data_IF_280758479419
#
_entry.id   IF_280758479419
#
_cell.length_a   1.000
_cell.length_b   1.000
_cell.length_c   1.000
_cell.angle_alpha   90.00
_cell.angle_beta   90.00
_cell.angle_gamma   90.00
#
_symmetry.space_group_name_H-M   'P 1'
#
loop_
_entity.id
_entity.type
_entity.pdbx_description
1 polymer ?
#
# COMPACT_ATOMS: atom_id res chain seq x y z
N UNK A 1 25.57 20.01 27.09
CA UNK A 1 25.08 20.13 25.16
C UNK A 1 25.73 18.89 24.66
N UNK A 2 26.45 18.56 25.01
CA UNK A 2 27.24 17.32 23.45
C UNK A 2 25.85 15.67 23.72
N UNK A 3 25.65 15.84 24.73
CA UNK A 3 24.89 14.35 24.66
C UNK A 3 23.61 14.51 23.61
N UNK A 4 23.24 15.20 24.04
CA UNK A 4 21.25 15.86 23.39
C UNK A 4 21.42 15.82 21.61
N UNK A 5 22.69 16.64 21.67
CA UNK A 5 23.20 17.03 20.15
C UNK A 5 23.23 15.22 19.30
N UNK A 6 23.75 14.77 20.28
CA UNK A 6 24.54 13.31 19.25
C UNK A 6 23.72 12.38 19.26
N UNK A 7 22.21 12.89 20.44
CA UNK A 7 21.15 11.85 20.34
C UNK A 7 20.38 12.24 18.97
N UNK A 8 20.00 13.71 18.85
CA UNK A 8 19.40 14.03 18.00
C UNK A 8 20.35 13.79 16.56
N UNK A 9 21.33 13.63 16.27
CA UNK A 9 22.10 13.19 15.06
C UNK A 9 21.82 11.66 14.97
N UNK A 10 21.94 10.93 15.84
CA UNK A 10 21.30 9.50 16.12
C UNK A 10 19.50 9.28 15.22
N UNK A 11 19.03 10.35 15.66
CA UNK A 11 17.98 9.74 15.52
C UNK A 11 17.98 10.07 13.97
N UNK A 12 18.54 11.50 13.48
CA UNK A 12 18.31 11.47 12.10
C UNK A 12 18.66 10.24 10.88
N UNK A 13 19.70 10.13 10.90
CA UNK A 13 20.51 9.07 11.06
C UNK A 13 19.42 7.98 10.81
N UNK A 14 18.56 7.38 11.78
CA UNK A 14 17.92 6.30 11.88
C UNK A 14 16.34 6.45 11.24
N UNK A 15 16.18 8.07 10.81
CA UNK A 15 15.25 8.72 10.05
C UNK A 15 15.46 7.86 8.58
N UNK A 16 16.73 8.42 8.16
CA UNK A 16 17.08 8.84 6.74
C UNK A 16 17.00 7.17 6.55
N UNK A 17 17.56 5.89 7.28
CA UNK A 17 18.09 4.79 7.03
C UNK A 17 16.36 4.24 6.61
N UNK A 18 15.64 4.30 7.58
CA UNK A 18 13.71 4.33 7.62
C UNK A 18 13.53 4.64 6.26
N UNK A 19 13.62 5.74 5.83
CA UNK A 19 13.29 6.69 4.40
C UNK A 19 13.70 5.69 3.13
N UNK A 20 15.30 5.77 3.20
CA UNK A 20 15.52 4.66 2.12
C UNK A 20 15.40 3.46 2.05
N UNK A 21 15.27 2.51 3.52
CA UNK A 21 14.79 1.12 3.36
C UNK A 21 12.70 1.06 3.00
N UNK A 22 12.68 1.62 3.31
CA UNK A 22 11.19 2.29 2.47
C UNK A 22 10.58 2.82 1.59
N UNK A 23 11.34 3.84 0.50
CA UNK A 23 11.80 3.12 -0.72
C UNK A 23 12.47 2.28 -1.56
N UNK A 24 13.43 1.64 -0.96
CA UNK A 24 13.58 0.57 -1.99
C UNK A 24 12.47 -0.53 -1.59
N UNK A 25 12.03 -0.92 -0.63
CA UNK A 25 10.94 -2.24 -0.60
C UNK A 25 9.73 -1.11 -1.50
N UNK A 26 9.12 0.03 -1.67
CA UNK A 26 8.18 0.31 -2.48
C UNK A 26 8.80 0.05 -3.79
N UNK A 27 9.72 0.35 -4.41
CA UNK A 27 10.55 0.22 -5.85
C UNK A 27 10.44 -1.16 -6.14
N UNK A 28 10.49 -2.23 -5.11
CA UNK A 28 10.90 -3.23 -5.84
C UNK A 28 9.44 -3.95 -5.48
N UNK A 29 8.04 -3.62 -4.91
CA UNK A 29 6.43 -3.91 -4.83
C UNK A 29 6.17 -3.19 -6.32
N UNK A 30 6.68 -2.00 -6.55
CA UNK A 30 6.57 -2.02 -7.96
C UNK A 30 6.85 -2.31 -9.21
N UNK A 31 8.24 -3.23 -8.77
CA UNK A 31 8.65 -3.75 -9.90
C UNK A 31 7.79 -5.37 -10.11
N UNK A 32 6.79 -5.77 -9.55
CA UNK A 32 6.49 -6.96 -9.15
C UNK A 32 4.98 -6.18 -9.66
N UNK A 33 4.53 -5.13 -9.86
CA UNK A 33 3.61 -5.02 -9.91
C UNK A 33 3.61 -4.61 -11.57
N UNK A 34 4.51 -4.03 -12.06
CA UNK A 34 4.98 -3.88 -13.51
C UNK A 34 4.85 -5.13 -14.62
N UNK A 35 5.82 -6.14 -13.71
CA UNK A 35 5.87 -7.25 -14.43
C UNK A 35 4.70 -7.95 -14.81
N UNK A 36 3.80 -8.16 -13.77
CA UNK A 36 2.46 -8.70 -13.81
C UNK A 36 1.68 -8.02 -14.72
N UNK A 37 1.48 -6.92 -14.91
CA UNK A 37 1.19 -5.93 -15.87
C UNK A 37 1.41 -6.60 -17.13
N UNK A 38 2.56 -6.53 -17.26
CA UNK A 38 3.32 -6.91 -18.59
C UNK A 38 2.91 -8.70 -19.14
N UNK A 39 2.37 -9.27 -18.39
CA UNK A 39 2.37 -10.42 -18.15
C UNK A 39 0.53 -10.77 -19.03
N UNK A 40 -0.31 -9.48 -18.24
CA UNK A 40 -1.62 -9.44 -18.80
C UNK A 40 -1.80 -9.39 -19.75
N UNK A 41 -0.51 -7.62 -20.36
CA UNK A 41 -0.75 -7.29 -21.62
C UNK A 41 -0.36 -8.25 -22.84
N UNK A 42 0.35 -9.03 -22.61
CA UNK A 42 1.04 -9.91 -23.28
C UNK A 42 0.00 -11.61 -24.23
N UNK A 43 -0.50 -11.68 -22.60
CA UNK A 43 -1.57 -13.22 -22.90
C UNK A 43 -3.15 -11.83 -23.27
N UNK A 44 -3.21 -10.37 -23.50
CA UNK A 44 -4.23 -9.69 -23.73
C UNK A 44 -3.95 -9.91 -25.70
N UNK A 45 -2.39 -9.56 -25.85
CA UNK A 45 -2.16 -9.58 -27.13
C UNK A 45 -2.25 -11.19 -27.65
N UNK A 46 -2.08 -12.16 -26.70
CA UNK A 46 -2.45 -13.77 -26.93
C UNK A 46 -3.58 -14.15 -27.55
N UNK A 47 -5.04 -13.36 -26.96
CA UNK A 47 -5.94 -13.75 -26.93
C UNK A 47 -6.71 -13.41 -28.08
N UNK A 48 -6.57 -12.01 -28.22
CA UNK A 48 -6.54 -11.46 -30.07
C UNK A 48 -6.02 -11.95 -30.84
N UNK A 49 -4.50 -12.70 -30.82
CA UNK A 49 -4.29 -13.52 -31.83
C UNK A 49 -5.14 -14.84 -31.93
N UNK A 50 -5.07 -15.43 -30.88
CA UNK A 50 -5.88 -16.41 -30.72
C UNK A 50 -7.62 -16.30 -31.64
N UNK A 51 -8.10 -15.01 -31.22
CA UNK A 51 -9.35 -15.01 -31.97
C UNK A 51 -9.13 -14.47 -33.79
N UNK A 52 -8.23 -13.68 -34.13
CA UNK A 52 -8.13 -13.99 -35.81
C UNK A 52 -7.22 -15.29 -36.16
N UNK A 53 -7.29 -16.29 -35.61
CA UNK A 53 -6.95 -17.56 -35.90
C UNK A 53 -8.62 -18.17 -35.70
N UNK A 54 -9.24 -18.15 -35.27
CA UNK A 54 -10.65 -18.66 -34.94
C UNK A 54 -11.38 -18.25 -36.29
N UNK A 55 -11.12 -16.80 -36.64
CA UNK A 55 -12.16 -16.38 -37.62
C UNK A 55 -11.18 -17.24 -39.15
N UNK A 56 -10.13 -16.93 -39.33
CA UNK A 56 -9.63 -17.74 -40.48
C UNK A 56 -10.29 -19.24 -40.62
N UNK A 57 -10.34 -20.25 -39.49
CA UNK A 57 -10.57 -21.43 -39.66
C UNK A 57 -11.69 -21.46 -39.33
N UNK A 58 -12.56 -20.17 -38.52
CA UNK A 58 -14.39 -20.49 -38.83
C UNK A 58 -14.91 -20.65 -40.53
N UNK A 59 -13.31 -19.92 -41.50
CA UNK A 59 -14.76 -19.94 -42.89
C UNK A 59 -13.84 -21.50 -43.44
N UNK A 60 -13.07 -22.11 -43.05
CA UNK A 60 -13.00 -23.80 -43.76
C UNK A 60 -13.87 -24.51 -42.71
N UNK A 61 -14.15 -24.35 -41.18
CA UNK A 61 -15.13 -25.00 -40.12
C UNK A 61 -16.32 -24.91 -40.20
N UNK A 62 -17.64 -24.17 -41.46
CA UNK A 62 -18.07 -23.69 -40.86
C UNK A 62 -19.48 -24.18 -39.82
N UNK A 63 -19.17 -25.38 -39.43
CA UNK A 63 -20.13 -25.89 -38.57
C UNK A 63 -20.02 -26.13 -37.08
N UNK A 64 -18.69 -25.85 -36.71
CA UNK A 64 -17.93 -25.85 -35.72
C UNK A 64 -17.93 -24.46 -34.51
N UNK A 65 -18.43 -24.59 -33.78
CA UNK A 65 -18.81 -23.64 -32.25
C UNK A 65 -17.57 -23.25 -32.31
N UNK A 66 -16.55 -22.08 -32.49
CA UNK A 66 -15.45 -21.41 -31.63
C UNK A 66 -15.89 -20.54 -30.79
N UNK A 67 -15.11 -20.61 -29.65
CA UNK A 67 -15.74 -19.73 -28.07
C UNK A 67 -14.54 -18.63 -28.68
N UNK A 68 -15.54 -17.01 -28.68
CA UNK A 68 -14.59 -15.91 -28.88
C UNK A 68 -14.03 -15.93 -27.37
N UNK A 69 -12.83 -15.62 -27.68
CA UNK A 69 -12.27 -15.32 -26.01
C UNK A 69 -12.45 -13.67 -25.68
N UNK A 70 -12.81 -13.21 -24.37
CA UNK A 70 -12.81 -12.29 -24.11
C UNK A 70 -11.88 -11.84 -22.66
N UNK A 71 -11.09 -10.84 -22.80
CA UNK A 71 -10.42 -10.75 -21.77
C UNK A 71 -10.95 -10.50 -20.33
N UNK A 72 -10.06 -11.33 -19.32
CA UNK A 72 -10.70 -11.22 -18.20
C UNK A 72 -8.99 -11.34 -17.19
N UNK A 73 -9.90 -9.77 -16.49
CA UNK A 73 -9.40 -9.70 -15.23
C UNK A 73 -8.58 -10.63 -14.37
N UNK A 74 -8.90 -12.10 -14.41
CA UNK A 74 -8.09 -13.17 -13.88
C UNK A 74 -7.56 -14.00 -14.90
N UNK A 75 -6.13 -13.95 -14.57
CA UNK A 75 -4.99 -14.46 -15.28
C UNK A 75 -5.03 -15.65 -15.63
N UNK A 76 -5.21 -16.72 -14.87
CA UNK A 76 -5.36 -18.13 -14.89
C UNK A 76 -6.38 -18.09 -15.67
N UNK A 77 -7.21 -18.05 -15.71
CA UNK A 77 -8.66 -18.48 -16.35
C UNK A 77 -8.42 -18.05 -17.55
N UNK A 78 -7.65 -16.60 -18.38
CA UNK A 78 -7.07 -16.51 -19.48
C UNK A 78 -6.24 -17.29 -19.61
N UNK A 79 -5.57 -17.60 -19.40
CA UNK A 79 -4.02 -18.54 -19.43
C UNK A 79 -5.08 -19.68 -19.70
N UNK A 80 -5.69 -20.85 -19.21
CA UNK A 80 -6.64 -21.97 -19.55
C UNK A 80 -7.36 -21.42 -20.55
N UNK A 81 -8.44 -20.81 -20.77
CA UNK A 81 -9.11 -20.11 -21.89
C UNK A 81 -8.45 -20.64 -23.39
N UNK A 82 -7.12 -19.24 -23.02
CA UNK A 82 -6.37 -19.24 -24.18
C UNK A 82 -5.91 -20.41 -25.11
N UNK A 83 -5.36 -21.13 -23.61
CA UNK A 83 -4.47 -22.46 -23.99
C UNK A 83 -5.08 -23.24 -24.98
N UNK A 84 -6.67 -23.60 -24.33
CA UNK A 84 -7.67 -24.85 -24.74
C UNK A 84 -8.54 -24.22 -26.25
N UNK A 85 -8.38 -23.24 -26.48
CA UNK A 85 -8.37 -22.53 -27.29
C UNK A 85 -7.64 -22.84 -28.78
N UNK A 86 -6.23 -22.56 -28.52
CA UNK A 86 -4.81 -23.06 -29.50
C UNK A 86 -5.13 -24.53 -29.64
N UNK A 87 -5.49 -25.40 -28.61
CA UNK A 87 -5.61 -27.32 -29.04
C UNK A 87 -6.43 -27.06 -29.80
N UNK A 88 -7.75 -26.37 -29.79
CA UNK A 88 -9.12 -26.48 -30.82
C UNK A 88 -8.95 -26.29 -32.24
N UNK A 89 -7.59 -25.60 -32.04
CA UNK A 89 -7.26 -24.26 -33.63
C UNK A 89 -6.07 -25.35 -34.36
N UNK A 90 -5.42 -26.24 -33.13
CA UNK A 90 -4.47 -27.10 -34.02
C UNK A 90 -5.26 -28.62 -34.23
N UNK A 91 -6.34 -28.87 -33.73
CA UNK A 91 -6.64 -30.18 -33.61
C UNK A 91 -7.72 -29.90 -35.26
N UNK A 92 -8.44 -28.38 -35.47
CA UNK A 92 -8.87 -27.87 -36.84
C UNK A 92 -8.10 -28.31 -38.00
N UNK A 93 -7.14 -27.81 -37.73
CA UNK A 93 -5.65 -27.17 -38.72
C UNK A 93 -5.23 -28.89 -39.21
N UNK A 94 -5.38 -29.83 -38.13
CA UNK A 94 -4.52 -30.88 -38.82
C UNK A 94 -5.74 -31.50 -39.92
N UNK A 95 -7.36 -31.27 -39.44
CA UNK A 95 -8.19 -31.72 -40.39
C UNK A 95 -8.47 -31.01 -41.40
N UNK A 96 -8.08 -29.90 -41.82
CA UNK A 96 -8.20 -29.25 -42.80
C UNK A 96 -6.21 -28.77 -43.53
N UNK A 97 -6.08 -29.55 -44.49
CA UNK A 97 -4.76 -29.38 -45.06
C UNK A 97 -5.19 -27.83 -45.39
N UNK A 98 -5.81 -27.39 -46.68
CA UNK A 98 -5.95 -26.26 -47.09
C UNK A 98 -5.87 -24.86 -46.14
N UNK A 99 -6.23 -25.21 -44.80
CA UNK A 99 -6.25 -24.27 -43.63
C UNK A 99 -4.18 -23.96 -43.61
N UNK A 100 -3.81 -25.22 -43.00
CA UNK A 100 -2.11 -25.21 -43.07
C UNK A 100 -1.67 -24.06 -43.93
N UNK A 101 -2.08 -24.78 -45.15
CA UNK A 101 -1.54 -23.46 -46.34
C UNK A 101 -1.51 -22.29 -46.61
N UNK A 102 -2.73 -21.79 -45.41
CA UNK A 102 -2.86 -20.58 -45.81
C UNK A 102 -2.12 -19.55 -45.08
N UNK A 103 -1.67 -18.27 -45.82
CA UNK A 103 -0.69 -17.65 -45.46
C UNK A 103 -0.81 -16.44 -44.11
N UNK A 104 -2.13 -15.93 -44.07
CA UNK A 104 -2.39 -15.37 -43.03
C UNK A 104 -2.65 -16.42 -41.83
N UNK A 105 -3.15 -17.98 -41.64
CA UNK A 105 -3.17 -18.49 -40.71
C UNK A 105 -1.08 -19.08 -40.48
N UNK A 106 -0.21 -19.01 -41.10
CA UNK A 106 0.94 -19.27 -40.89
C UNK A 106 1.43 -18.18 -40.63
N UNK A 107 1.18 -17.21 -40.67
CA UNK A 107 1.86 -15.74 -39.85
C UNK A 107 1.44 -15.75 -38.64
N UNK A 108 0.01 -15.91 -38.27
CA UNK A 108 -0.57 -15.50 -36.94
C UNK A 108 -0.05 -16.85 -35.87
N UNK A 109 0.38 -18.24 -36.62
CA UNK A 109 0.76 -18.98 -35.54
C UNK A 109 2.48 -18.65 -35.87
N UNK A 110 3.24 -18.35 -36.46
CA UNK A 110 4.03 -17.93 -36.23
C UNK A 110 4.55 -16.49 -35.04
N UNK A 111 3.90 -15.79 -34.97
CA UNK A 111 3.14 -14.29 -34.30
C UNK A 111 3.01 -15.23 -32.67
N UNK A 112 1.97 -15.91 -32.79
CA UNK A 112 1.74 -17.14 -31.12
C UNK A 112 2.85 -17.47 -30.71
N UNK A 113 3.62 -18.31 -31.55
CA UNK A 113 4.95 -18.44 -31.20
C UNK A 113 6.02 -17.78 -30.21
N UNK A 114 5.86 -16.21 -31.25
CA UNK A 114 6.94 -15.28 -30.41
C UNK A 114 6.07 -15.07 -29.49
N UNK A 115 4.95 -14.63 -29.01
CA UNK A 115 4.36 -14.36 -27.67
C UNK A 115 4.39 -15.17 -26.83
N UNK A 116 4.13 -16.26 -27.17
CA UNK A 116 4.78 -17.74 -26.37
C UNK A 116 6.10 -17.59 -25.40
N UNK A 117 7.06 -17.16 -26.36
CA UNK A 117 8.61 -17.15 -25.57
C UNK A 117 8.53 -15.84 -25.12
N UNK A 118 7.73 -14.96 -25.07
CA UNK A 118 7.79 -13.85 -24.88
C UNK A 118 7.16 -13.37 -23.31
N UNK A 119 5.99 -14.46 -23.27
CA UNK A 119 5.48 -14.46 -21.94
C UNK A 119 6.13 -15.41 -21.01
N UNK A 120 6.68 -16.85 -21.88
CA UNK A 120 7.38 -17.51 -21.00
C UNK A 120 9.07 -16.60 -20.16
N UNK A 121 9.64 -15.32 -20.81
CA UNK A 121 10.69 -14.95 -20.31
C UNK A 121 9.88 -13.67 -19.54
N UNK A 122 8.77 -13.24 -19.60
CA UNK A 122 7.79 -11.97 -19.03
C UNK A 122 7.71 -13.15 -17.37
N UNK A 123 7.41 -14.65 -17.32
CA UNK A 123 7.06 -15.10 -16.44
C UNK A 123 8.28 -15.19 -15.82
N UNK A 124 9.28 -15.55 -16.30
CA UNK A 124 10.49 -15.72 -15.53
C UNK A 124 10.79 -14.38 -15.00
N UNK A 125 11.35 -13.18 -15.53
CA UNK A 125 11.25 -12.10 -14.67
C UNK A 125 10.72 -12.03 -13.73
N UNK A 126 9.48 -11.95 -13.68
CA UNK A 126 8.39 -11.36 -13.02
C UNK A 126 8.66 -12.66 -11.81
N UNK A 127 9.02 -13.92 -11.55
CA UNK A 127 9.47 -14.38 -10.35
C UNK A 127 11.10 -14.07 -9.93
N UNK A 128 11.82 -13.73 -10.87
CA UNK A 128 12.94 -12.79 -10.41
C UNK A 128 12.53 -11.35 -9.64
N UNK A 129 11.34 -10.75 -9.88
CA UNK A 129 11.08 -9.69 -9.18
C UNK A 129 10.47 -9.69 -7.76
N UNK A 130 9.27 -11.13 -7.97
CA UNK A 130 8.93 -11.77 -6.66
C UNK A 130 9.75 -12.03 -5.53
N UNK A 131 11.01 -12.69 -6.02
CA UNK A 131 12.12 -13.58 -4.99
C UNK A 131 12.54 -12.02 -4.79
N UNK A 132 12.93 -11.24 -5.39
CA UNK A 132 13.78 -9.65 -4.86
C UNK A 132 12.76 -9.27 -3.81
N UNK A 133 11.73 -8.95 -4.05
CA UNK A 133 10.90 -8.25 -3.26
C UNK A 133 10.47 -9.02 -1.77
N UNK A 134 10.05 -10.16 -2.08
CA UNK A 134 10.04 -11.30 -0.60
C UNK A 134 11.05 -11.52 0.09
N UNK A 135 12.43 -11.87 -0.17
CA UNK A 135 13.62 -11.55 0.09
C UNK A 135 13.63 -10.27 1.07
N UNK A 136 13.11 -9.13 0.98
CA UNK A 136 13.75 -8.18 1.50
C UNK A 136 12.49 -7.80 2.72
N UNK A 137 11.07 -8.46 2.38
CA UNK A 137 10.14 -8.68 3.69
C UNK A 137 10.90 -9.80 4.94
N UNK A 138 11.62 -10.62 4.38
CA UNK A 138 12.43 -11.10 5.64
C UNK A 138 13.91 -10.42 6.21
N UNK A 139 14.18 -9.42 5.50
CA UNK A 139 15.35 -8.67 5.48
C UNK A 139 15.51 -7.81 6.72
N UNK A 140 16.60 -7.50 7.40
CA UNK A 140 16.27 -6.45 8.29
C UNK A 140 16.98 -5.23 7.31
N UNK A 141 16.13 -3.97 7.58
CA UNK A 141 15.43 -3.64 8.59
C UNK A 141 14.07 -3.67 7.97
N UNK A 142 13.27 -4.07 6.97
CA UNK A 142 12.52 -4.06 6.31
C UNK A 142 11.26 -4.97 6.79
N UNK A 143 11.92 -5.99 8.16
CA UNK A 143 10.91 -6.97 8.84
C UNK A 143 10.27 -6.43 9.62
N UNK A 144 10.98 -5.55 10.32
CA UNK A 144 10.66 -5.02 11.52
C UNK A 144 8.82 -4.29 11.20
N UNK A 145 8.60 -3.55 10.04
CA UNK A 145 7.73 -2.83 9.62
C UNK A 145 7.07 -2.86 8.33
N UNK A 146 7.34 -3.97 7.74
CA UNK A 146 6.78 -3.85 5.88
C UNK A 146 5.54 -4.38 6.74
N UNK A 147 4.99 -5.79 7.78
CA UNK A 147 3.51 -6.00 7.79
C UNK A 147 2.59 -5.05 8.45
N UNK A 148 3.37 -4.07 9.06
CA UNK A 148 2.14 -3.18 9.78
C UNK A 148 2.46 -1.94 8.88
N UNK A 149 2.99 -1.87 7.81
CA UNK A 149 2.52 -1.07 6.76
C UNK A 149 1.97 -1.83 5.55
N UNK A 150 1.22 -3.15 5.70
CA UNK A 150 0.68 -3.66 4.60
C UNK A 150 1.29 -4.16 3.35
N UNK A 151 2.69 -4.34 3.41
CA UNK A 151 3.66 -5.24 2.47
C UNK A 151 3.22 -6.59 2.80
N UNK A 152 2.26 -7.47 1.87
CA UNK A 152 2.28 -8.30 2.06
C UNK A 152 3.30 -9.58 0.47
N UNK A 153 3.16 -10.80 1.01
CA UNK A 153 4.43 -11.07 0.17
C UNK A 153 3.71 -11.38 -1.52
N UNK A 154 4.39 -11.19 -2.55
CA UNK A 154 4.19 -11.67 -3.44
C UNK A 154 3.64 -12.81 -4.27
N UNK A 155 3.08 -13.42 -4.70
CA UNK A 155 2.79 -14.59 -5.18
C UNK A 155 3.76 -15.20 -6.46
N UNK A 156 4.51 -16.48 -6.60
CA UNK A 156 5.11 -16.81 -7.18
C UNK A 156 4.14 -16.68 -8.95
N UNK A 157 4.37 -16.79 -9.84
CA UNK A 157 4.05 -17.48 -11.18
C UNK A 157 4.39 -18.93 -10.96
N UNK A 158 3.78 -20.02 -10.82
CA UNK A 158 3.72 -21.38 -10.97
C UNK A 158 2.66 -21.94 -11.96
N UNK A 159 3.39 -22.53 -13.40
CA UNK A 159 2.44 -23.03 -14.35
C UNK A 159 1.69 -24.15 -13.84
N UNK A 160 1.66 -24.82 -13.13
CA UNK A 160 1.78 -26.30 -12.54
C UNK A 160 0.59 -26.63 -11.65
N UNK A 161 0.76 -25.94 -10.69
CA UNK A 161 -0.56 -25.07 -9.44
C UNK A 161 -1.34 -24.25 -10.56
N UNK A 162 -2.49 -24.76 -10.34
CA UNK A 162 -3.61 -24.14 -10.78
C UNK A 162 -4.10 -22.98 -10.24
N UNK A 163 -3.20 -22.47 -9.13
CA UNK A 163 -3.21 -21.49 -8.28
C UNK A 163 -3.24 -19.83 -9.07
N UNK A 164 -4.38 -19.54 -8.70
CA UNK A 164 -5.09 -18.04 -9.30
C UNK A 164 -3.74 -17.21 -8.66
N UNK A 165 -2.96 -16.70 -10.31
CA UNK A 165 -2.29 -15.61 -9.87
C UNK A 165 -3.08 -14.27 -9.20
N UNK A 166 -3.18 -14.43 -8.21
CA UNK A 166 -4.03 -13.47 -7.55
C UNK A 166 -3.16 -11.98 -7.48
N UNK A 167 -4.19 -10.94 -7.99
CA UNK A 167 -3.37 -9.93 -8.19
C UNK A 167 -3.02 -9.30 -7.11
N UNK A 168 -1.39 -9.16 -7.09
CA UNK A 168 -0.71 -8.48 -6.14
C UNK A 168 -1.02 -7.46 -5.83
N UNK A 169 -1.30 -7.26 -4.70
CA UNK A 169 -1.44 -5.83 -3.69
C UNK A 169 -0.73 -5.71 -2.84
N UNK A 170 -0.09 -4.54 -2.65
CA UNK A 170 0.87 -4.20 -1.69
C UNK A 170 0.31 -2.41 -1.31
N UNK A 171 0.49 -1.74 -0.19
CA UNK A 171 0.83 -0.31 0.12
C UNK A 171 0.47 0.32 -1.23
N UNK A 172 0.07 1.54 -1.03
CA UNK A 172 0.32 2.42 -1.94
C UNK A 172 1.11 4.09 -1.13
N UNK A 173 1.29 3.47 -0.10
CA UNK A 173 1.58 4.76 0.81
C UNK A 173 0.75 5.32 1.62
N UNK A 174 -0.72 4.74 1.32
CA UNK A 174 -1.94 5.25 2.22
C UNK A 174 -1.97 4.93 4.36
N UNK A 175 -1.03 3.50 4.14
CA UNK A 175 -0.85 3.31 5.36
C UNK A 175 0.21 3.69 6.15
N UNK A 176 1.29 4.12 5.49
CA UNK A 176 2.49 5.24 6.12
C UNK A 176 2.01 6.38 6.27
N UNK A 177 0.99 6.87 5.30
CA UNK A 177 -0.04 8.45 5.79
C UNK A 177 -0.73 8.56 6.84
N UNK A 178 -0.91 7.58 6.85
CA UNK A 178 -2.02 7.48 8.04
C UNK A 178 -1.60 6.69 9.65
N UNK A 179 -0.57 6.14 9.60
CA UNK A 179 0.18 5.94 10.60
C UNK A 179 1.10 7.81 10.74
N UNK A 180 1.36 8.86 9.73
CA UNK A 180 2.01 10.05 10.65
C UNK A 180 1.13 10.24 10.69
N UNK A 181 -0.37 10.52 10.08
CA UNK A 181 -1.35 11.16 10.76
C UNK A 181 -2.10 11.08 12.30
N UNK A 182 -1.59 9.65 12.42
CA UNK A 182 -2.12 8.95 14.05
C UNK A 182 -0.96 9.51 14.63
N UNK A 183 0.50 9.43 14.13
CA UNK A 183 1.97 9.93 14.95
C UNK A 183 1.22 11.62 15.51
N UNK A 184 1.17 12.23 14.71
CA UNK A 184 0.91 13.45 14.58
C UNK A 184 -0.14 14.32 15.60
N UNK A 185 -1.43 13.85 15.64
CA UNK A 185 -2.83 13.75 16.22
C UNK A 185 -2.27 13.57 17.79
N UNK A 186 -1.25 12.48 18.09
CA UNK A 186 -1.01 11.90 18.89
C UNK A 186 0.04 13.11 20.11
N UNK A 187 0.95 13.26 19.43
CA UNK A 187 1.91 14.34 19.45
C UNK A 187 1.38 15.84 20.04
N UNK A 188 0.27 15.94 18.99
CA UNK A 188 -0.64 17.74 19.32
C UNK A 188 -1.60 17.20 20.62
N UNK A 189 -2.21 15.75 21.14
CA UNK A 189 -2.46 15.79 22.21
C UNK A 189 -2.12 15.88 23.71
N UNK A 190 -0.19 15.36 23.60
CA UNK A 190 0.27 15.43 24.06
C UNK A 190 0.71 16.94 24.95
N UNK A 191 0.94 17.33 23.66
CA UNK A 191 1.52 19.19 23.44
C UNK A 191 0.15 19.58 24.58
N UNK A 192 -0.65 19.39 23.80
CA UNK A 192 -2.11 20.27 24.73
C UNK A 192 -2.30 20.29 25.97
N UNK A 193 -2.20 18.78 26.54
CA UNK A 193 -2.43 18.40 27.73
C UNK A 193 -1.10 18.92 28.60
N UNK A 194 0.38 18.70 27.95
CA UNK A 194 1.05 19.54 29.00
C UNK A 194 0.71 20.91 28.85
N UNK A 195 0.89 21.62 28.03
CA UNK A 195 -0.37 22.89 28.16
C UNK A 195 -0.74 22.94 29.03
N UNK A 196 -2.17 22.54 29.39
CA UNK A 196 -3.20 22.45 29.68
C UNK A 196 -2.98 22.44 31.51
N UNK A 197 -1.58 21.32 31.79
CA UNK A 197 -0.97 21.03 33.02
C UNK A 197 -0.19 22.17 33.78
N UNK A 198 0.18 22.96 32.86
CA UNK A 198 1.42 24.06 33.15
C UNK A 198 0.54 25.21 33.38
N UNK A 199 -0.86 25.27 32.72
CA UNK A 199 -1.79 26.45 32.80
C UNK A 199 -2.64 26.41 34.57
N UNK A 200 -2.95 25.18 34.37
CA UNK A 200 -3.61 24.68 35.99
C UNK A 200 -2.62 24.71 37.14
N UNK A 201 -0.97 24.53 36.79
CA UNK A 201 -0.02 24.78 37.70
C UNK A 201 0.10 26.66 38.03
N UNK A 202 -0.10 27.25 36.90
CA UNK A 202 0.36 28.64 37.13
C UNK A 202 -0.94 29.43 37.93
N UNK A 203 -1.99 28.88 37.79
CA UNK A 203 -3.21 29.24 37.69
C UNK A 203 -3.45 29.08 39.42
N UNK A 204 -3.11 27.94 40.18
CA UNK A 204 -2.94 27.71 41.57
C UNK A 204 -1.81 28.04 42.37
N UNK A 205 -0.84 28.57 41.80
CA UNK A 205 0.45 29.08 42.23
C UNK A 205 0.03 30.92 42.32
N UNK A 206 -0.46 31.41 41.55
CA UNK A 206 -0.74 32.79 41.53
C UNK A 206 -2.16 32.97 42.32
N UNK A 207 -3.49 31.69 42.85
CA UNK A 207 -4.42 31.92 43.74
C UNK A 207 -3.68 31.75 45.29
N UNK A 208 -2.72 30.78 45.25
CA UNK A 208 -2.09 30.79 46.69
C UNK A 208 -1.16 32.52 46.63
N UNK A 209 -0.79 33.18 45.91
CA UNK A 209 -0.10 34.90 45.98
C UNK A 209 -1.11 35.48 46.43
N UNK A 210 -1.86 35.42 45.95
CA UNK A 210 -3.45 36.33 46.47
C UNK A 210 -3.98 35.89 47.82
N UNK A 211 -4.10 34.87 48.28
CA UNK A 211 -4.51 34.35 49.27
C UNK A 211 -3.09 34.68 50.70
N UNK A 212 -2.09 34.80 50.01
CA UNK A 212 -1.22 34.84 51.59
C UNK A 212 -0.94 36.85 51.68
N UNK A 213 -2.11 37.98 50.97
CA UNK A 213 -1.74 39.07 51.30
C UNK A 213 -2.97 39.66 52.45
N UNK A 214 -4.09 38.72 52.81
CA UNK A 214 -4.85 39.13 53.87
C UNK A 214 -5.07 38.72 54.93
N UNK A 215 -4.05 39.31 55.85
CA UNK A 215 -4.00 39.47 57.10
C UNK A 215 -2.57 40.06 57.69
N UNK A 216 -2.79 40.86 57.51
CA UNK A 216 -1.74 42.21 58.47
C UNK A 216 -2.23 43.76 58.73
N UNK A 217 -3.16 43.69 59.60
CA UNK A 217 -3.89 45.15 60.25
C UNK A 217 -3.08 45.24 61.33
N UNK A 218 -2.71 45.75 62.49
CA UNK A 218 -2.16 45.84 63.28
C UNK A 218 -3.57 47.13 64.10
N UNK A 219 -3.84 46.31 65.28
CA UNK A 219 -4.77 46.95 66.46
C UNK A 219 -3.95 48.02 67.20
N UNK A 220 -4.17 49.33 66.93
CA UNK A 220 -3.55 50.11 68.19
C UNK A 220 -4.66 50.75 68.69
N UNK A 221 -4.68 51.07 70.10
CA UNK A 221 -5.61 50.92 71.15
C UNK A 221 -5.38 52.75 71.68
N UNK A 222 -6.38 52.83 72.02
CA UNK A 222 -6.45 54.32 73.10
C UNK A 222 -7.73 54.78 73.29
N UNK A 223 -9.05 54.25 73.81
CA UNK A 223 -9.51 55.13 75.36
C UNK A 223 -10.06 55.98 75.10
N UNK A 224 -10.88 56.59 75.66
CA UNK A 224 -11.77 57.54 76.55
C UNK A 224 -13.53 57.80 76.49
N UNK A 225 -14.12 57.04 77.49
CA UNK A 225 -15.39 57.53 77.59
C UNK A 225 -15.42 59.08 77.67
N UNK A 226 -16.76 59.82 78.53
CA UNK A 226 -17.87 59.12 78.58
C UNK A 226 -19.08 59.73 78.20
N UNK A 227 -20.40 59.90 78.61
CA UNK A 227 -21.55 60.36 78.80
C UNK A 227 -22.48 61.28 78.15
N UNK A 228 -23.67 61.22 78.22
CA UNK A 228 -24.79 62.03 77.99
C UNK A 228 -25.85 61.43 76.95
N UNK A 229 -26.72 61.06 78.12
CA UNK A 229 -27.89 61.66 78.24
C UNK A 229 -28.76 62.44 77.30
N UNK A 230 -30.08 61.14 76.92
CA UNK A 230 -31.64 61.34 77.41
C UNK A 230 -32.34 61.98 75.90
N UNK A 231 -33.48 60.73 75.78
CA UNK A 231 -35.06 61.53 75.68
C UNK A 231 -35.74 61.34 74.47
N UNK A 232 -36.52 60.71 74.26
CA UNK A 232 -38.03 60.92 74.18
C UNK A 232 -38.60 61.32 72.56
N UNK A 233 -38.81 60.24 72.44
CA UNK A 233 -40.68 60.67 71.12
C UNK A 233 -40.43 60.99 69.84
N UNK A 234 -41.30 59.86 69.61
CA UNK A 234 -42.40 59.94 69.34
C UNK A 234 -42.51 58.48 67.99
#
# INVERSE_FOLDING_TARGET
MGTIGNLFFILLILVGFFVFSYNRLQKSAQNVKKWQSNILALLQKYADCINKLQEIVGNYAAHEKLVHLTVSSNLTEMVKTTNNAMINIQALAQSYPALQANQNYQSLMWEVSNIQRELQQCRFTYNEAVSAYNGLLTTIPDVLYAKSLNFNEAPYYNPEQETELQTFTTDDGTALKELLHKGASATMDVAQSAKNNLQSVVQRQTEKDTSGQGNAVPKAASSEQPQGENVTKK
#
